data_IF_542595683679
#
_entry.id   IF_542595683679
#
_cell.length_a   1.000
_cell.length_b   1.000
_cell.length_c   1.000
_cell.angle_alpha   90.00
_cell.angle_beta   90.00
_cell.angle_gamma   90.00
#
_symmetry.space_group_name_H-M   'P 1'
#
loop_
_entity.id
_entity.type
_entity.pdbx_description
1 polymer ?
#
# COMPACT_ATOMS: atom_id res chain seq x y z
N UNK A 1 18.65 21.52 6.79
CA UNK A 1 18.97 20.03 7.32
C UNK A 1 17.11 19.58 6.65
N UNK A 2 17.22 18.60 5.67
CA UNK A 2 16.04 18.10 5.50
C UNK A 2 15.83 17.25 6.48
N UNK A 3 13.84 16.60 6.67
CA UNK A 3 13.08 16.24 5.26
C UNK A 3 12.13 15.84 6.28
N UNK A 4 10.46 16.60 6.43
CA UNK A 4 9.51 15.83 6.93
C UNK A 4 8.27 15.97 5.67
N UNK A 5 7.85 14.99 5.13
CA UNK A 5 6.82 15.35 5.14
C UNK A 5 5.46 15.74 5.64
N UNK A 6 4.80 16.62 4.84
CA UNK A 6 3.40 17.24 5.47
C UNK A 6 2.58 16.05 6.38
N UNK A 7 1.81 16.47 7.29
CA UNK A 7 1.48 15.31 8.14
C UNK A 7 0.36 14.62 7.51
N UNK A 8 -0.21 15.21 6.64
CA UNK A 8 -0.51 13.68 5.36
C UNK A 8 -0.40 13.07 4.62
N UNK A 9 1.57 13.02 4.41
CA UNK A 9 2.12 12.33 3.84
C UNK A 9 2.12 11.00 4.83
N UNK A 10 2.38 10.58 6.21
CA UNK A 10 1.93 9.80 6.84
C UNK A 10 0.65 8.98 7.27
N UNK A 11 -0.35 9.97 7.00
CA UNK A 11 -1.52 9.47 7.21
C UNK A 11 -2.03 8.76 5.73
N UNK A 12 -1.42 8.96 4.46
CA UNK A 12 -1.33 8.11 3.67
C UNK A 12 -0.86 6.93 2.97
N UNK A 13 0.38 6.90 3.91
CA UNK A 13 1.17 5.67 4.40
C UNK A 13 0.48 4.60 4.94
N UNK A 14 0.12 5.24 6.25
CA UNK A 14 -0.81 4.20 7.09
C UNK A 14 -2.59 4.08 6.50
N UNK A 15 -2.62 4.71 6.00
CA UNK A 15 -4.28 4.61 5.12
C UNK A 15 -3.88 3.17 4.22
N UNK A 16 -2.74 3.20 3.28
CA UNK A 16 -2.45 1.78 2.47
C UNK A 16 -1.96 0.62 3.31
N UNK A 17 -1.00 1.18 4.48
CA UNK A 17 -0.41 0.03 5.14
C UNK A 17 -1.98 -0.62 5.96
N UNK A 18 -2.69 -0.02 6.64
CA UNK A 18 -3.85 -0.12 7.23
C UNK A 18 -4.61 -1.54 6.58
N UNK A 19 -5.30 -0.50 5.18
CA UNK A 19 -5.38 -1.66 4.12
C UNK A 19 -4.59 -3.26 3.44
N UNK A 20 -3.56 -2.91 3.77
CA UNK A 20 -2.74 -3.98 3.65
C UNK A 20 -2.86 -5.33 4.73
N UNK A 21 -2.85 -4.66 5.85
CA UNK A 21 -2.86 -5.47 7.22
C UNK A 21 -4.08 -6.31 7.01
N UNK A 22 -5.05 -5.66 6.69
CA UNK A 22 -6.73 -5.66 7.15
C UNK A 22 -6.51 -6.68 5.79
N UNK A 23 -6.08 -7.02 4.31
CA UNK A 23 -6.34 -7.91 3.14
C UNK A 23 -5.44 -8.83 3.54
N UNK A 24 -4.55 -8.85 4.53
CA UNK A 24 -3.67 -10.09 5.28
C UNK A 24 -4.37 -10.93 6.33
N UNK A 25 -5.35 -10.29 6.94
CA UNK A 25 -5.84 -10.70 7.96
C UNK A 25 -7.10 -11.22 7.37
N UNK A 26 -7.55 -10.93 6.45
CA UNK A 26 -9.10 -11.46 5.27
C UNK A 26 -8.05 -13.20 4.97
N UNK A 27 -6.66 -12.48 4.35
CA UNK A 27 -6.07 -13.98 3.85
C UNK A 27 -5.86 -15.20 5.22
N UNK A 28 -5.27 -14.64 6.75
CA UNK A 28 -5.13 -15.75 7.32
C UNK A 28 -5.65 -16.09 8.12
N UNK A 29 -7.25 -15.72 7.98
CA UNK A 29 -8.40 -15.84 7.99
C UNK A 29 -9.54 -17.00 7.31
N UNK A 30 -9.01 -17.16 6.05
CA UNK A 30 -9.06 -18.03 5.74
C UNK A 30 -10.27 -17.26 4.36
N UNK A 31 -10.19 -16.27 4.85
CA UNK A 31 -11.64 -15.07 3.52
C UNK A 31 -11.14 -14.78 1.87
N UNK A 32 -9.66 -15.07 1.99
CA UNK A 32 -9.48 -15.06 0.82
C UNK A 32 -8.22 -16.41 0.33
N UNK A 33 -8.74 -16.52 -1.27
CA UNK A 33 -8.27 -17.71 -2.02
C UNK A 33 -6.28 -17.55 -2.10
N UNK A 34 -5.00 -18.06 -2.09
CA UNK A 34 -3.92 -17.52 -2.75
C UNK A 34 -3.84 -16.54 -3.91
N UNK A 35 -4.76 -16.74 -4.93
CA UNK A 35 -4.52 -15.86 -5.91
C UNK A 35 -5.50 -14.75 -6.05
N UNK A 36 -6.78 -14.94 -5.56
CA UNK A 36 -6.87 -13.80 -5.43
C UNK A 36 -6.19 -12.42 -4.34
N UNK A 37 -5.61 -12.97 -2.91
CA UNK A 37 -4.93 -12.35 -2.01
C UNK A 37 -3.36 -11.83 -3.17
N UNK A 38 -2.80 -12.58 -4.18
CA UNK A 38 -2.15 -12.24 -4.97
C UNK A 38 -2.23 -10.81 -6.50
N UNK A 39 -3.81 -11.22 -6.33
CA UNK A 39 -4.50 -10.04 -7.62
C UNK A 39 -4.42 -8.58 -6.36
N UNK A 40 -5.14 -9.15 -5.48
CA UNK A 40 -5.22 -7.65 -4.72
C UNK A 40 -3.96 -7.19 -3.81
N UNK A 41 -2.77 -7.99 -3.75
CA UNK A 41 -1.44 -7.29 -3.42
C UNK A 41 -0.48 -6.45 -4.05
N UNK A 42 -1.07 -7.16 -5.15
CA UNK A 42 -0.28 -6.68 -6.94
C UNK A 42 -0.38 -5.11 -6.95
N UNK A 43 -1.83 -4.76 -6.76
CA UNK A 43 -1.97 -3.09 -6.52
C UNK A 43 -0.88 -2.36 -5.33
N UNK A 44 -0.36 -2.56 -4.60
CA UNK A 44 0.25 -2.40 -3.27
C UNK A 44 1.42 -2.52 -3.95
N UNK A 45 1.61 -3.02 -4.90
CA UNK A 45 3.02 -3.58 -4.92
C UNK A 45 3.38 -2.65 -6.45
N UNK A 46 2.16 -2.05 -7.38
CA UNK A 46 2.40 -1.58 -8.16
C UNK A 46 2.44 0.08 -8.19
N UNK A 47 3.52 0.81 -8.15
CA UNK A 47 3.74 1.86 -8.20
C UNK A 47 2.68 3.41 -9.21
N UNK A 48 2.32 2.78 -9.95
CA UNK A 48 1.49 3.04 -11.29
C UNK A 48 -0.17 3.20 -10.76
N UNK A 49 -0.17 1.43 -10.24
CA UNK A 49 -1.55 1.72 -9.65
C UNK A 49 -1.72 2.39 -7.91
N UNK A 50 -1.19 2.87 -7.25
CA UNK A 50 -1.65 3.73 -5.87
C UNK A 50 -1.51 4.97 -6.29
N UNK A 51 -0.54 5.38 -7.98
CA UNK A 51 -0.76 6.36 -8.38
C UNK A 51 -1.47 7.24 -8.85
N UNK A 52 -2.67 5.62 -9.53
CA UNK A 52 -3.86 6.04 -10.00
C UNK A 52 -4.68 6.45 -8.87
N UNK A 53 -4.34 5.52 -7.97
CA UNK A 53 -5.72 5.54 -6.48
C UNK A 53 -5.33 7.00 -6.21
N UNK A 54 -4.28 7.56 -6.10
CA UNK A 54 -4.21 8.58 -5.17
C UNK A 54 -4.74 9.89 -6.00
N UNK A 55 -5.92 10.60 -5.73
CA UNK A 55 -6.95 11.52 -5.86
C UNK A 55 -6.06 12.97 -6.25
N UNK A 56 -4.80 13.08 -5.15
CA UNK A 56 -4.14 14.70 -5.21
C UNK A 56 -3.03 14.41 -5.82
N UNK A 57 -2.73 14.85 -7.33
CA UNK A 57 -1.35 15.28 -7.63
C UNK A 57 -0.33 15.04 -6.87
N UNK A 58 -0.59 16.20 -5.67
CA UNK A 58 0.61 16.44 -4.82
C UNK A 58 0.90 15.54 -4.35
N UNK A 59 0.66 14.52 -3.88
CA UNK A 59 0.27 13.23 -3.38
C UNK A 59 1.21 11.84 -4.19
N UNK A 60 1.02 12.00 -5.43
CA UNK A 60 1.32 11.56 -5.93
C UNK A 60 2.77 11.21 -5.74
N UNK A 61 4.07 11.57 -5.89
CA UNK A 61 5.25 11.88 -5.67
C UNK A 61 5.50 10.73 -4.48
N UNK A 62 4.42 10.38 -3.66
CA UNK A 62 4.81 9.44 -2.33
C UNK A 62 4.38 8.59 -2.78
N UNK A 63 3.89 7.95 -4.08
CA UNK A 63 3.26 6.78 -4.30
C UNK A 63 4.72 5.79 -4.30
N UNK A 64 5.78 6.13 -4.72
CA UNK A 64 6.71 4.82 -4.64
C UNK A 64 7.81 4.66 -3.54
N UNK A 65 7.21 5.97 -2.31
CA UNK A 65 7.79 5.74 -0.85
C UNK A 65 6.40 4.70 -0.62
N UNK A 66 5.26 4.91 -0.66
CA UNK A 66 4.29 3.87 -0.24
C UNK A 66 4.27 2.48 -1.05
N UNK A 67 4.62 2.33 -1.99
CA UNK A 67 5.01 1.07 -2.26
C UNK A 67 6.54 0.59 -1.60
N UNK A 68 7.10 1.20 -1.66
CA UNK A 68 8.55 0.87 -0.83
C UNK A 68 8.34 0.55 0.39
N UNK A 69 7.63 0.94 1.09
CA UNK A 69 7.25 0.32 2.43
C UNK A 69 6.38 -0.36 2.67
N UNK A 70 5.69 -0.50 1.66
CA UNK A 70 3.92 -1.76 1.40
C UNK A 70 5.02 -3.15 0.93
N UNK A 71 6.03 -3.18 0.09
CA UNK A 71 6.65 -4.39 -0.57
C UNK A 71 7.20 -5.30 0.57
N UNK A 72 7.76 -5.06 1.57
CA UNK A 72 8.05 -5.99 2.81
C UNK A 72 7.29 -6.18 3.55
N UNK A 73 6.01 -5.75 4.05
CA UNK A 73 5.01 -5.93 4.51
C UNK A 73 4.27 -6.76 3.92
N UNK A 74 3.87 -7.44 2.80
CA UNK A 74 3.51 -8.27 2.14
C UNK A 74 3.98 -9.50 2.31
N UNK A 75 2.82 -10.42 2.53
CA UNK A 75 3.01 -11.56 3.10
C UNK A 75 4.05 -12.37 2.12
N UNK A 76 5.19 -13.16 1.80
CA UNK A 76 5.01 -13.90 0.97
C UNK A 76 4.18 -15.32 0.77
N UNK A 77 3.39 -15.63 -0.28
CA UNK A 77 2.88 -17.02 -0.49
C UNK A 77 4.14 -18.42 -0.03
#
# INVERSE_FOLDING_TARGET
MGVYGSPTDMLLIQEYEGKLVELNTLRDEGHLDSDEYKELVKDFSDVEAIRADISDEKYKVFAEMIVSHLKPLIQKL
#
